data_IF_249320098097
#
_entry.id   IF_249320098097
#
_cell.length_a   1.000
_cell.length_b   1.000
_cell.length_c   1.000
_cell.angle_alpha   90.00
_cell.angle_beta   90.00
_cell.angle_gamma   90.00
#
_symmetry.space_group_name_H-M   'P 1'
#
loop_
_entity.id
_entity.type
_entity.pdbx_description
1 polymer ?
#
# COMPACT_ATOMS: atom_id res chain seq x y z
N UNK A 1 -25.70 -37.56 -16.76
CA UNK A 1 -25.62 -36.63 -15.68
C UNK A 1 -23.94 -35.76 -16.19
N UNK A 2 -23.83 -34.49 -16.19
CA UNK A 2 -22.60 -34.13 -16.40
C UNK A 2 -21.71 -33.65 -15.02
N UNK A 3 -20.40 -34.37 -15.21
CA UNK A 3 -19.68 -34.78 -14.11
C UNK A 3 -19.38 -33.45 -12.96
N UNK A 4 -19.37 -33.67 -11.80
CA UNK A 4 -19.52 -32.27 -11.07
C UNK A 4 -18.27 -31.57 -10.95
N UNK A 5 -17.17 -32.51 -11.49
CA UNK A 5 -15.72 -31.99 -11.75
C UNK A 5 -15.52 -30.56 -13.28
N UNK A 6 -16.14 -31.12 -14.28
CA UNK A 6 -16.90 -30.55 -15.54
C UNK A 6 -17.36 -29.02 -15.43
N UNK A 7 -18.06 -28.95 -14.14
CA UNK A 7 -18.84 -27.56 -14.00
C UNK A 7 -18.03 -26.40 -13.70
N UNK A 8 -18.02 -25.20 -14.38
CA UNK A 8 -17.71 -23.96 -13.62
C UNK A 8 -18.02 -23.53 -12.30
N UNK A 9 -17.21 -22.38 -11.93
CA UNK A 9 -17.56 -21.70 -10.64
C UNK A 9 -18.70 -21.03 -10.72
N UNK A 10 -19.43 -20.73 -11.94
CA UNK A 10 -20.29 -20.02 -11.81
C UNK A 10 -21.68 -20.87 -12.06
N UNK A 11 -21.43 -22.05 -12.55
CA UNK A 11 -22.64 -23.04 -12.86
C UNK A 11 -22.42 -24.05 -11.40
N UNK A 12 -21.40 -24.18 -10.94
CA UNK A 12 -21.65 -24.50 -9.32
C UNK A 12 -22.76 -23.75 -8.60
N UNK A 13 -21.93 -22.34 -8.22
CA UNK A 13 -23.09 -21.27 -7.58
C UNK A 13 -24.58 -21.35 -7.81
N UNK A 14 -24.96 -21.29 -9.25
CA UNK A 14 -25.92 -21.46 -9.49
C UNK A 14 -26.85 -22.86 -8.97
N UNK A 15 -25.91 -23.86 -9.13
CA UNK A 15 -27.14 -24.99 -8.60
C UNK A 15 -26.64 -25.57 -7.57
N UNK A 16 -26.27 -24.77 -6.56
CA UNK A 16 -25.97 -24.45 -5.04
C UNK A 16 -27.17 -23.51 -4.30
N UNK A 17 -27.39 -22.04 -4.88
CA UNK A 17 -28.15 -21.15 -5.33
C UNK A 17 -30.34 -21.83 -5.47
N UNK A 18 -29.64 -22.60 -6.39
CA UNK A 18 -31.00 -23.20 -6.84
C UNK A 18 -31.44 -24.23 -5.92
N UNK A 19 -30.50 -24.70 -4.68
CA UNK A 19 -30.96 -26.25 -3.63
C UNK A 19 -30.55 -24.79 -2.88
N UNK A 20 -30.85 -23.87 -2.40
CA UNK A 20 -30.80 -22.78 -1.09
C UNK A 20 -29.26 -23.56 -0.43
N UNK A 21 -28.28 -23.21 -1.03
CA UNK A 21 -26.87 -23.78 -0.69
C UNK A 21 -26.10 -22.63 -0.22
N UNK A 22 -24.95 -22.62 0.55
CA UNK A 22 -23.92 -21.68 0.58
C UNK A 22 -23.06 -21.75 -0.60
N UNK A 23 -22.98 -20.51 -1.24
CA UNK A 23 -22.11 -20.49 -2.77
C UNK A 23 -20.73 -19.74 -2.18
N UNK A 24 -20.62 -19.48 -1.14
CA UNK A 24 -18.96 -19.11 -0.30
C UNK A 24 -17.95 -20.19 -0.62
N UNK A 25 -16.92 -19.62 -1.42
CA UNK A 25 -15.80 -20.68 -0.92
C UNK A 25 -15.54 -20.55 -2.42
N UNK A 26 -14.13 -21.20 -2.21
CA UNK A 26 -13.17 -21.88 -4.08
C UNK A 26 -13.66 -22.83 -4.42
N UNK A 27 -13.42 -23.47 -5.58
CA UNK A 27 -14.23 -24.36 -6.70
C UNK A 27 -14.56 -25.55 -5.75
N UNK A 28 -13.82 -25.91 -5.30
CA UNK A 28 -13.40 -27.41 -4.58
C UNK A 28 -14.97 -27.09 -3.52
N UNK A 29 -14.76 -26.26 -2.41
CA UNK A 29 -15.45 -26.48 -1.52
C UNK A 29 -17.11 -26.49 -2.30
N UNK A 30 -16.90 -26.05 -2.77
CA UNK A 30 -18.48 -25.65 -3.91
C UNK A 30 -18.99 -26.82 -4.32
N UNK A 31 -17.97 -27.65 -4.77
CA UNK A 31 -18.01 -29.21 -5.32
C UNK A 31 -18.47 -29.95 -4.41
N UNK A 32 -17.45 -30.01 -3.42
CA UNK A 32 -17.74 -30.80 -1.94
C UNK A 32 -19.75 -30.50 -1.59
N UNK A 33 -19.58 -28.90 -1.28
CA UNK A 33 -21.02 -29.00 -0.81
C UNK A 33 -22.04 -29.48 -1.92
N UNK A 34 -21.99 -29.37 -3.11
CA UNK A 34 -23.04 -30.09 -4.18
C UNK A 34 -23.30 -31.58 -4.25
N UNK A 35 -21.82 -32.46 -3.82
CA UNK A 35 -21.94 -33.58 -4.21
C UNK A 35 -22.58 -33.86 -2.93
N UNK A 36 -22.31 -33.47 -1.53
CA UNK A 36 -23.29 -33.92 -0.08
C UNK A 36 -24.50 -33.82 -0.37
N UNK A 37 -24.73 -32.67 -1.18
CA UNK A 37 -26.74 -32.47 -1.05
C UNK A 37 -27.12 -33.28 -2.17
N UNK A 38 -26.41 -34.09 -2.73
CA UNK A 38 -26.79 -34.82 -3.63
C UNK A 38 -26.92 -36.53 -3.13
N UNK A 39 -25.82 -36.43 -2.20
CA UNK A 39 -25.86 -37.98 -1.64
C UNK A 39 -26.77 -37.72 -0.56
N UNK A 40 -27.13 -36.96 0.02
CA UNK A 40 -28.44 -37.18 0.72
C UNK A 40 -29.72 -36.80 0.57
N UNK A 41 -30.06 -36.75 -0.92
CA UNK A 41 -31.32 -37.13 -1.45
C UNK A 41 -31.55 -38.47 -2.19
N UNK A 42 -30.24 -39.27 -1.85
CA UNK A 42 -30.49 -40.76 -2.08
C UNK A 42 -31.11 -41.93 -1.24
N UNK A 43 -30.89 -41.15 -0.05
CA UNK A 43 -31.67 -42.13 1.27
C UNK A 43 -32.76 -41.95 1.52
N UNK A 44 -34.06 -41.95 0.63
CA UNK A 44 -35.49 -42.40 1.33
C UNK A 44 -35.40 -43.95 0.53
N UNK A 45 -35.68 -44.71 1.01
CA UNK A 45 -36.13 -46.31 0.52
C UNK A 45 -36.25 -48.02 1.06
N UNK A 46 -36.69 -47.47 2.01
CA UNK A 46 -36.80 -49.28 2.84
C UNK A 46 -37.19 -48.71 4.50
N UNK A 47 -37.89 -49.49 5.05
CA UNK A 47 -38.72 -49.25 6.02
C UNK A 47 -38.04 -50.32 7.45
N UNK A 48 -38.36 -49.94 8.72
CA UNK A 48 -38.26 -50.14 10.04
C UNK A 48 -37.41 -51.04 10.56
N UNK A 49 -36.75 -50.13 11.53
CA UNK A 49 -37.17 -51.68 13.20
C UNK A 49 -36.34 -50.02 14.04
N UNK A 50 -37.16 -50.03 15.01
CA UNK A 50 -36.70 -49.79 16.60
C UNK A 50 -36.41 -50.41 17.10
N UNK A 51 -34.68 -50.30 16.53
CA UNK A 51 -34.02 -50.71 17.63
C UNK A 51 -32.01 -49.78 17.76
N UNK A 52 -32.47 -49.09 18.64
CA UNK A 52 -30.89 -48.75 19.21
C UNK A 52 -30.13 -47.74 18.27
N UNK A 53 -30.22 -46.99 17.40
CA UNK A 53 -29.48 -46.55 16.83
C UNK A 53 -28.76 -44.70 17.17
N UNK A 54 -29.41 -44.68 18.46
CA UNK A 54 -28.59 -43.61 19.43
C UNK A 54 -27.13 -43.46 19.04
N UNK A 55 -26.18 -45.19 19.35
CA UNK A 55 -24.80 -44.51 19.36
C UNK A 55 -23.90 -43.91 18.15
N UNK A 56 -24.72 -44.36 17.04
CA UNK A 56 -24.73 -43.81 15.60
C UNK A 56 -24.34 -42.84 15.27
N UNK A 57 -25.64 -42.35 15.07
CA UNK A 57 -26.17 -40.35 14.88
C UNK A 57 -25.26 -39.93 16.09
N UNK A 58 -24.84 -40.49 17.22
CA UNK A 58 -24.06 -39.30 18.48
C UNK A 58 -22.63 -39.34 17.96
N UNK A 59 -22.31 -40.74 17.18
CA UNK A 59 -20.66 -41.02 16.87
C UNK A 59 -20.37 -40.22 15.47
N UNK A 60 -21.65 -39.91 14.61
CA UNK A 60 -21.84 -38.67 13.01
C UNK A 60 -21.54 -37.55 13.77
N UNK A 61 -22.41 -36.88 14.83
CA UNK A 61 -22.48 -35.99 15.56
C UNK A 61 -20.89 -35.27 16.37
N UNK A 62 -20.48 -36.22 17.08
CA UNK A 62 -19.16 -35.71 17.48
C UNK A 62 -17.90 -35.82 16.41
N UNK A 63 -18.01 -36.56 15.10
CA UNK A 63 -17.64 -36.41 13.99
C UNK A 63 -17.58 -35.02 13.25
N UNK A 64 -19.04 -34.68 13.27
CA UNK A 64 -19.40 -33.16 12.67
C UNK A 64 -18.61 -32.38 13.34
N UNK A 65 -19.30 -32.05 15.04
CA UNK A 65 -18.05 -31.53 15.53
C UNK A 65 -16.62 -31.11 15.65
N UNK A 66 -15.93 -32.50 15.53
CA UNK A 66 -14.27 -32.23 15.03
C UNK A 66 -14.10 -31.72 13.87
N UNK A 67 -14.85 -31.51 13.21
CA UNK A 67 -14.23 -30.96 11.79
C UNK A 67 -14.96 -29.85 11.43
N UNK A 68 -16.00 -28.83 12.33
CA UNK A 68 -16.06 -28.19 12.61
C UNK A 68 -14.83 -27.62 13.80
N UNK A 69 -14.87 -28.18 14.55
CA UNK A 69 -14.02 -27.18 15.27
C UNK A 69 -12.16 -27.03 14.54
N UNK A 70 -12.02 -28.06 13.70
CA UNK A 70 -10.18 -28.46 13.06
C UNK A 70 -10.67 -27.18 11.87
N UNK A 71 -11.94 -26.79 11.37
CA UNK A 71 -12.18 -25.73 10.55
C UNK A 71 -11.95 -24.54 11.06
N UNK A 72 -12.34 -24.49 12.26
CA UNK A 72 -12.35 -22.98 13.08
C UNK A 72 -10.76 -22.66 13.67
N UNK A 73 -10.02 -23.75 13.74
CA UNK A 73 -9.03 -23.33 14.14
C UNK A 73 -8.44 -23.07 13.27
N UNK A 74 -8.31 -23.49 12.00
CA UNK A 74 -7.63 -23.04 10.33
C UNK A 74 -8.28 -21.89 10.17
N UNK A 75 -9.51 -21.35 10.32
CA UNK A 75 -9.49 -20.13 10.13
C UNK A 75 -8.86 -19.40 10.79
N UNK A 76 -8.86 -19.56 11.77
CA UNK A 76 -8.39 -18.69 13.28
C UNK A 76 -6.85 -18.27 12.82
N UNK A 77 -6.16 -19.16 12.45
CA UNK A 77 -4.64 -19.73 11.93
C UNK A 77 -4.65 -18.60 10.97
N UNK A 78 -5.43 -18.61 10.06
CA UNK A 78 -5.57 -17.86 8.85
C UNK A 78 -5.36 -16.05 8.89
N UNK A 79 -6.60 -15.81 9.65
CA UNK A 79 -6.46 -14.99 10.16
C UNK A 79 -5.31 -14.41 10.98
N UNK A 80 -5.10 -15.26 11.99
CA UNK A 80 -3.85 -14.51 12.72
C UNK A 80 -2.40 -14.21 11.73
N UNK A 81 -2.76 -15.00 10.87
CA UNK A 81 -1.70 -15.12 9.73
C UNK A 81 -1.45 -13.58 8.66
N UNK A 82 -2.87 -13.30 8.21
CA UNK A 82 -2.88 -12.32 7.62
C UNK A 82 -3.02 -10.78 8.83
N UNK A 83 -3.17 -10.91 9.76
CA UNK A 83 -3.04 -10.03 10.51
C UNK A 83 -1.79 -9.52 10.79
N UNK A 84 -0.91 -10.50 11.19
CA UNK A 84 0.68 -10.41 11.16
C UNK A 84 1.59 -9.54 9.50
N UNK A 85 0.87 -10.19 8.22
CA UNK A 85 0.95 -9.24 7.23
C UNK A 85 0.83 -8.49 6.50
N UNK A 86 -0.09 -8.14 7.30
CA UNK A 86 -0.96 -6.96 7.18
C UNK A 86 -0.43 -5.34 8.53
N UNK A 87 0.05 -6.17 9.53
CA UNK A 87 1.13 -5.01 10.39
C UNK A 87 2.23 -4.87 10.34
N UNK A 88 2.97 -6.18 9.45
CA UNK A 88 4.45 -6.24 8.65
C UNK A 88 4.42 -5.13 7.36
N UNK A 89 3.22 -5.07 6.78
CA UNK A 89 3.33 -4.32 5.71
C UNK A 89 3.47 -2.69 6.45
N UNK A 90 2.36 -2.63 6.93
CA UNK A 90 2.14 -1.07 7.80
C UNK A 90 3.49 -0.67 8.07
N UNK A 91 4.13 -1.38 8.98
CA UNK A 91 5.50 -1.01 9.89
C UNK A 91 6.12 -1.06 8.32
N UNK A 92 6.65 -1.48 7.28
CA UNK A 92 7.48 -1.41 6.45
C UNK A 92 7.13 -0.14 5.48
N UNK A 93 5.68 -0.32 5.24
CA UNK A 93 5.43 1.24 4.44
C UNK A 93 5.59 2.64 4.95
N UNK A 94 5.15 2.41 6.56
CA UNK A 94 5.63 3.60 7.32
C UNK A 94 7.24 3.79 7.47
N UNK A 95 7.99 2.87 7.96
CA UNK A 95 9.45 3.20 7.93
C UNK A 95 10.09 3.63 6.55
N UNK A 96 9.54 3.22 5.29
CA UNK A 96 9.87 3.59 3.92
C UNK A 96 9.12 5.24 3.50
N UNK A 97 8.41 5.58 4.04
CA UNK A 97 7.83 7.01 4.10
C UNK A 97 8.35 7.69 5.04
N UNK A 98 8.74 7.34 6.19
CA UNK A 98 9.89 8.48 7.44
C UNK A 98 11.06 8.25 6.47
N UNK A 99 11.88 7.71 5.64
CA UNK A 99 12.96 7.35 5.09
C UNK A 99 12.74 8.33 3.76
N UNK A 100 11.84 8.49 2.68
CA UNK A 100 11.85 9.15 1.90
C UNK A 100 11.43 10.55 2.24
N UNK A 101 10.87 11.38 3.50
CA UNK A 101 10.43 12.27 3.74
C UNK A 101 11.83 13.16 4.22
N UNK A 102 12.42 12.50 4.89
CA UNK A 102 13.87 12.60 5.72
C UNK A 102 14.86 12.88 4.14
N UNK A 103 14.87 11.77 3.54
CA UNK A 103 15.82 12.58 2.28
C UNK A 103 15.41 13.54 1.33
N UNK A 104 14.01 13.35 1.34
CA UNK A 104 13.22 14.86 0.39
C UNK A 104 13.66 16.07 1.64
N UNK A 105 13.58 16.07 2.42
CA UNK A 105 13.74 17.54 3.77
C UNK A 105 15.04 17.73 3.29
N UNK A 106 16.41 16.70 3.47
CA UNK A 106 17.77 16.95 3.18
C UNK A 106 18.06 17.66 1.90
N UNK A 107 17.28 16.93 0.71
CA UNK A 107 17.65 17.72 -0.16
C UNK A 107 17.42 18.69 -0.24
N UNK A 108 16.03 18.98 0.03
CA UNK A 108 15.45 20.14 -0.13
C UNK A 108 16.62 21.70 0.58
N UNK A 109 16.92 21.53 1.71
CA UNK A 109 17.94 22.22 2.75
C UNK A 109 19.00 22.12 2.21
N UNK A 110 19.54 21.04 1.24
CA UNK A 110 21.41 21.28 0.58
C UNK A 110 20.87 22.28 -0.42
N UNK A 111 19.18 22.27 -1.49
CA UNK A 111 19.65 23.26 -2.59
C UNK A 111 19.08 24.59 -1.48
N UNK A 112 18.35 24.83 -0.92
CA UNK A 112 18.83 25.95 -0.16
C UNK A 112 19.70 26.55 0.01
N UNK A 113 20.58 26.07 0.82
CA UNK A 113 21.98 26.45 1.07
C UNK A 113 22.66 26.93 -0.10
N UNK A 114 22.47 25.99 -1.16
CA UNK A 114 23.28 26.50 -2.48
C UNK A 114 23.01 27.19 -2.80
N UNK A 115 21.68 27.92 -2.89
CA UNK A 115 20.99 28.83 -3.59
C UNK A 115 21.40 29.85 -2.90
N UNK A 116 21.51 29.73 -1.08
CA UNK A 116 21.66 31.61 -0.97
C UNK A 116 23.05 31.37 -0.94
N UNK A 117 24.08 30.71 -1.22
CA UNK A 117 26.02 30.80 -1.49
C UNK A 117 25.75 31.73 -2.90
N UNK A 118 24.93 30.87 -3.82
CA UNK A 118 25.16 31.35 -4.69
C UNK A 118 24.56 33.07 -4.89
N UNK A 119 23.49 33.27 -4.24
CA UNK A 119 23.19 34.54 -4.41
C UNK A 119 23.79 35.75 -3.62
N UNK A 120 24.52 35.30 -2.61
CA UNK A 120 25.48 35.89 -2.07
C UNK A 120 26.51 36.20 -2.93
N UNK A 121 26.90 35.08 -3.50
CA UNK A 121 28.71 35.52 -4.38
C UNK A 121 28.39 36.26 -5.83
N UNK A 122 26.90 36.29 -6.32
CA UNK A 122 26.44 37.71 -7.36
C UNK A 122 26.33 38.84 -6.75
N UNK A 123 26.07 39.07 -5.17
CA UNK A 123 25.52 40.32 -4.66
C UNK A 123 27.01 41.09 -4.39
N UNK A 124 28.40 40.10 -4.05
CA UNK A 124 29.50 40.42 -3.67
C UNK A 124 30.08 41.16 -5.16
N UNK A 125 30.07 39.98 -6.30
CA UNK A 125 30.38 40.56 -7.38
C UNK A 125 29.43 41.54 -8.06
N UNK A 126 28.26 41.87 -8.22
CA UNK A 126 28.16 42.98 -8.30
C UNK A 126 28.11 44.18 -7.41
N UNK A 127 28.12 43.92 -6.44
CA UNK A 127 29.10 45.33 -5.08
C UNK A 127 30.33 45.57 -5.67
N UNK A 128 31.20 44.76 -6.16
CA UNK A 128 32.50 44.62 -7.03
C UNK A 128 32.44 45.67 -7.91
N UNK A 129 31.71 45.66 -8.93
CA UNK A 129 31.70 45.91 -10.06
C UNK A 129 31.13 47.75 -9.37
N UNK A 130 30.29 47.79 -8.95
CA UNK A 130 29.30 48.76 -8.87
C UNK A 130 30.83 50.24 -8.00
N UNK A 131 31.69 49.37 -6.98
CA UNK A 131 32.70 50.19 -7.06
C UNK A 131 33.64 50.68 -7.44
N UNK A 132 33.98 49.51 -8.53
CA UNK A 132 34.89 49.87 -9.51
C UNK A 132 34.54 51.05 -10.35
N UNK A 133 33.35 51.01 -11.24
CA UNK A 133 32.63 52.54 -11.43
C UNK A 133 32.74 53.55 -10.94
N UNK A 134 32.18 53.38 -9.76
CA UNK A 134 32.33 54.65 -9.07
C UNK A 134 33.93 54.88 -8.67
N UNK A 135 34.90 54.42 -8.37
CA UNK A 135 36.21 54.65 -8.61
C UNK A 135 36.87 55.60 -9.71
N UNK A 136 36.48 54.82 -11.10
CA UNK A 136 36.58 55.40 -12.07
C UNK A 136 35.66 56.71 -12.30
N UNK A 137 34.67 56.86 -11.73
CA UNK A 137 34.12 57.98 -12.21
C UNK A 137 34.47 59.53 -11.10
N UNK A 138 34.74 58.90 -9.98
CA UNK A 138 35.92 60.06 -8.98
C UNK A 138 36.99 60.24 -9.39
N UNK A 139 37.40 59.37 -10.09
CA UNK A 139 38.66 59.87 -10.58
C UNK A 139 38.53 60.94 -11.43
N UNK A 140 37.43 60.34 -12.91
CA UNK A 140 37.22 61.53 -14.12
C UNK A 140 36.99 62.52 -13.17
N UNK A 141 36.76 63.13 -11.81
CA UNK A 141 35.77 64.16 -11.56
C UNK A 141 36.93 64.98 -10.84
N UNK A 142 38.05 64.25 -10.68
CA UNK A 142 39.09 64.90 -9.99
C UNK A 142 40.06 65.78 -11.13
N UNK A 143 39.81 64.75 -12.11
CA UNK A 143 41.29 65.02 -13.40
C UNK A 143 40.04 66.54 -14.03
N UNK A 144 38.80 66.32 -14.16
CA UNK A 144 38.03 67.68 -14.14
C UNK A 144 38.08 68.80 -13.51
N UNK A 145 38.29 68.63 -12.09
CA UNK A 145 38.51 70.08 -11.04
C UNK A 145 39.83 70.15 -10.94
N UNK A 146 40.47 69.27 -11.05
CA UNK A 146 42.32 69.88 -11.98
C UNK A 146 42.66 70.60 -12.48
N UNK A 147 41.80 70.24 -13.87
CA UNK A 147 42.29 70.85 -14.83
C UNK A 147 41.15 72.45 -15.21
N UNK A 148 39.55 72.55 -14.13
CA UNK A 148 39.69 73.92 -14.08
C UNK A 148 40.58 74.64 -13.01
N UNK A 149 41.24 74.02 -12.38
CA UNK A 149 42.08 74.67 -11.58
C UNK A 149 42.88 74.95 -11.87
N UNK A 150 43.47 74.69 -12.87
CA UNK A 150 44.91 75.06 -14.04
C UNK A 150 44.62 76.20 -14.89
N UNK A 151 43.26 76.16 -15.61
CA UNK A 151 42.85 77.38 -16.48
C UNK A 151 42.45 78.27 -15.47
N UNK A 152 42.31 78.24 -14.16
CA UNK A 152 41.84 79.38 -13.55
C UNK A 152 42.85 80.68 -13.01
N UNK A 153 44.25 79.60 -12.58
CA UNK A 153 45.52 80.03 -12.40
C UNK A 153 46.22 80.67 -13.70
N UNK A 154 45.92 80.61 -15.14
CA UNK A 154 46.45 81.13 -16.01
C UNK A 154 45.48 82.68 -16.36
N UNK A 155 44.33 82.86 -15.64
CA UNK A 155 43.23 83.78 -16.55
C UNK A 155 44.03 85.11 -15.30
#
# INVERSE_FOLDING_TARGET
MARLVDLNVRQLKRELEARNLITKGNKSKLQARLLRAMETNGENGSNEDTQTTAPLEMNALLAAIAGVQDSLMENTTQVEDMQQRIEDNLAKNSTQLEERIHDNATQLEERMQQNALKMEERAFADLAKLREGLTVHLKKLEEKVTGIEALTVQL
#
